data_IF_695630428376
#
_entry.id   IF_695630428376
#
_cell.length_a   1.000
_cell.length_b   1.000
_cell.length_c   1.000
_cell.angle_alpha   90.00
_cell.angle_beta   90.00
_cell.angle_gamma   90.00
#
_symmetry.space_group_name_H-M   'P 1'
#
loop_
_entity.id
_entity.type
_entity.pdbx_description
1 polymer ?
#
# COMPACT_ATOMS: atom_id res chain seq x y z
N UNK A 1 24.23 29.98 37.16
CA UNK A 1 24.54 28.65 37.53
C UNK A 1 23.65 28.33 36.19
N UNK A 2 24.43 28.18 35.06
CA UNK A 2 23.57 27.63 33.58
C UNK A 2 23.30 26.37 33.67
N UNK A 3 22.19 25.35 33.56
CA UNK A 3 21.94 24.18 33.44
C UNK A 3 21.94 24.31 32.00
N UNK A 4 22.93 23.75 31.89
CA UNK A 4 23.32 22.72 30.69
C UNK A 4 22.57 21.62 30.28
N UNK A 5 21.32 22.07 28.78
CA UNK A 5 20.42 21.43 28.27
C UNK A 5 21.32 20.10 27.25
N UNK A 6 21.59 19.10 27.73
CA UNK A 6 22.10 18.18 27.60
C UNK A 6 20.57 17.60 26.32
N UNK A 7 21.31 17.99 24.96
CA UNK A 7 20.49 17.55 23.74
C UNK A 7 21.54 15.91 23.19
N UNK A 8 20.44 15.58 23.81
CA UNK A 8 20.71 13.46 23.19
C UNK A 8 20.61 13.77 22.25
N UNK A 9 21.30 13.74 21.23
CA UNK A 9 22.18 13.36 19.84
C UNK A 9 21.16 11.85 19.95
N UNK A 10 20.44 11.88 19.46
CA UNK A 10 19.19 10.75 18.81
C UNK A 10 19.66 10.69 17.54
N UNK A 11 20.63 10.09 17.17
CA UNK A 11 20.78 9.39 15.86
C UNK A 11 19.86 9.00 15.27
N UNK A 12 19.37 9.63 14.11
CA UNK A 12 18.38 8.89 13.44
C UNK A 12 18.50 7.57 13.23
N UNK A 13 17.77 6.81 12.93
CA UNK A 13 18.17 5.48 12.50
C UNK A 13 18.66 5.52 11.25
N UNK A 14 19.60 5.11 10.85
CA UNK A 14 19.78 5.24 9.39
C UNK A 14 19.66 3.68 8.88
N UNK A 15 18.28 3.53 8.22
CA UNK A 15 17.09 2.65 7.49
C UNK A 15 18.54 2.15 6.15
N UNK A 16 18.81 0.61 6.37
CA UNK A 16 19.47 0.36 5.22
C UNK A 16 18.61 0.59 3.68
N UNK A 17 18.96 0.50 3.01
CA UNK A 17 18.64 0.92 1.42
C UNK A 17 17.54 -0.59 1.02
N UNK A 18 17.47 -1.79 1.65
CA UNK A 18 16.70 -2.79 1.54
C UNK A 18 15.43 -2.30 2.20
N UNK A 19 15.47 -1.57 2.83
CA UNK A 19 13.82 -0.90 3.32
C UNK A 19 13.08 -0.15 2.68
N UNK A 20 13.70 0.27 1.40
CA UNK A 20 13.56 1.11 0.59
C UNK A 20 12.87 0.66 -0.96
N UNK A 21 13.11 -0.75 -1.09
CA UNK A 21 12.86 -1.70 -1.95
C UNK A 21 11.48 -1.60 -2.35
N UNK A 22 10.99 -2.27 -1.11
CA UNK A 22 9.10 -2.04 -1.49
C UNK A 22 8.70 -1.07 -2.17
N UNK A 23 9.19 0.40 -2.01
CA UNK A 23 8.39 1.82 -1.96
C UNK A 23 9.61 1.90 -3.38
N UNK A 24 10.20 1.74 -3.93
CA UNK A 24 10.62 1.67 -4.74
C UNK A 24 10.35 1.05 -6.34
N UNK A 25 9.65 -0.27 -5.80
CA UNK A 25 9.16 -1.68 -6.45
C UNK A 25 7.79 -0.81 -6.94
N UNK A 26 6.96 -0.45 -6.02
CA UNK A 26 5.58 0.09 -6.43
C UNK A 26 5.47 1.43 -6.65
N UNK A 27 6.71 2.33 -6.92
CA UNK A 27 6.85 3.43 -7.97
C UNK A 27 7.40 3.43 -9.17
N UNK A 28 8.59 2.76 -9.31
CA UNK A 28 8.93 2.34 -10.51
C UNK A 28 8.78 0.87 -11.30
N UNK A 29 8.38 0.25 -11.05
CA UNK A 29 8.16 -1.21 -11.61
C UNK A 29 6.86 -1.49 -11.57
N UNK A 30 5.97 -0.98 -10.70
CA UNK A 30 4.10 -1.52 -10.77
C UNK A 30 4.02 -0.13 -11.84
N UNK A 31 4.56 0.67 -12.15
CA UNK A 31 4.04 0.98 -13.27
C UNK A 31 3.62 0.67 -14.81
N UNK A 32 5.23 0.58 -15.00
CA UNK A 32 5.71 -0.27 -15.92
C UNK A 32 5.06 -1.99 -16.20
N UNK A 33 3.91 -2.41 -15.26
CA UNK A 33 3.48 -3.75 -15.69
C UNK A 33 2.51 -3.50 -16.52
N UNK A 34 2.49 -4.54 -17.65
CA UNK A 34 1.69 -4.43 -18.88
C UNK A 34 1.52 -6.03 -19.13
N UNK A 35 0.54 -6.28 -18.74
CA UNK A 35 0.32 -7.95 -18.95
C UNK A 35 -1.62 -8.33 -19.21
N UNK A 36 -2.02 -9.17 -20.27
CA UNK A 36 -3.00 -8.93 -20.43
C UNK A 36 -3.43 -10.36 -19.79
N UNK A 37 -4.59 -9.96 -19.30
CA UNK A 37 -5.61 -10.98 -18.30
C UNK A 37 -7.03 -11.28 -19.20
N UNK A 38 -7.30 -12.19 -18.85
CA UNK A 38 -8.39 -12.61 -20.10
C UNK A 38 -9.41 -13.16 -18.77
N UNK A 39 -10.56 -12.15 -18.39
CA UNK A 39 -11.60 -12.73 -17.12
C UNK A 39 -13.47 -12.73 -17.45
N UNK A 40 -13.78 -13.82 -17.09
CA UNK A 40 -15.34 -13.97 -17.08
C UNK A 40 -15.84 -12.22 -16.48
N UNK A 41 -16.57 -11.57 -17.26
CA UNK A 41 -16.89 -10.42 -16.55
C UNK A 41 -18.81 -10.69 -15.78
N UNK A 42 -19.36 -12.21 -15.45
CA UNK A 42 -20.26 -12.29 -14.73
C UNK A 42 -21.40 -11.87 -14.71
N UNK A 43 -21.29 -11.37 -16.38
CA UNK A 43 -22.80 -10.55 -16.30
C UNK A 43 -23.63 -10.92 -17.25
N UNK A 44 -23.29 -12.44 -17.84
CA UNK A 44 -23.77 -13.27 -18.54
C UNK A 44 -24.96 -13.68 -17.80
N UNK A 45 -25.36 -13.64 -16.21
CA UNK A 45 -26.18 -14.02 -15.01
C UNK A 45 -27.18 -13.27 -15.37
N UNK A 46 -27.60 -12.17 -16.04
CA UNK A 46 -27.95 -11.19 -16.53
C UNK A 46 -28.55 -11.13 -17.84
N UNK A 47 -30.24 -11.35 -17.82
CA UNK A 47 -30.85 -11.52 -19.37
C UNK A 47 -31.00 -10.63 -20.03
N UNK A 48 -30.72 -9.49 -19.28
CA UNK A 48 -30.47 -8.28 -20.40
C UNK A 48 -29.28 -8.00 -20.76
N UNK A 49 -28.39 -8.61 -19.97
CA UNK A 49 -26.91 -8.73 -21.26
C UNK A 49 -26.64 -9.11 -22.15
N UNK A 50 -26.07 -8.59 -23.36
CA UNK A 50 -26.10 -8.98 -24.77
C UNK A 50 -24.68 -9.35 -25.29
N UNK A 51 -23.65 -8.68 -24.34
CA UNK A 51 -22.58 -8.46 -24.71
C UNK A 51 -21.56 -9.97 -24.47
N UNK A 52 -20.32 -9.78 -24.60
CA UNK A 52 -19.71 -10.95 -24.85
C UNK A 52 -19.26 -11.39 -23.09
N UNK A 53 -19.03 -12.81 -23.08
CA UNK A 53 -18.96 -13.19 -21.12
C UNK A 53 -17.57 -12.94 -20.82
N UNK A 54 -16.46 -13.06 -21.73
CA UNK A 54 -15.12 -12.71 -21.39
C UNK A 54 -14.63 -11.49 -21.97
N UNK A 55 -14.15 -10.84 -21.57
CA UNK A 55 -13.42 -9.95 -21.74
C UNK A 55 -11.64 -9.56 -21.21
N UNK A 56 -11.10 -8.64 -21.61
CA UNK A 56 -9.33 -8.43 -20.82
C UNK A 56 -9.13 -7.40 -20.64
N UNK A 57 -8.47 -7.31 -19.69
CA UNK A 57 -8.04 -6.46 -18.95
C UNK A 57 -6.54 -6.60 -19.13
N UNK A 58 -5.59 -5.39 -19.34
CA UNK A 58 -4.00 -5.19 -19.96
C UNK A 58 -3.34 -4.04 -18.95
N UNK A 59 -3.94 -3.77 -18.30
CA UNK A 59 -3.07 -3.70 -16.68
C UNK A 59 -3.59 -3.44 -15.74
N UNK A 60 -4.65 -3.93 -15.09
CA UNK A 60 -5.60 -3.71 -13.53
C UNK A 60 -5.27 -4.27 -12.83
N UNK A 61 -5.87 -5.71 -13.32
CA UNK A 61 -6.09 -7.00 -12.61
C UNK A 61 -3.84 -7.12 -11.86
N UNK A 62 -2.93 -7.10 -13.27
CA UNK A 62 -1.42 -7.61 -12.77
C UNK A 62 -1.17 -6.58 -12.01
N UNK A 63 -1.11 -5.44 -12.08
CA UNK A 63 -0.89 -4.61 -10.99
C UNK A 63 -1.21 -4.34 -9.96
N UNK A 64 -2.74 -4.71 -9.23
CA UNK A 64 -3.34 -4.84 -7.89
C UNK A 64 -2.98 -6.08 -7.86
N UNK A 65 -2.10 -7.37 -8.00
CA UNK A 65 -1.87 -8.58 -7.67
C UNK A 65 -0.57 -8.59 -7.20
N UNK A 66 0.41 -7.28 -7.65
CA UNK A 66 1.94 -7.29 -8.13
C UNK A 66 1.68 -6.22 -6.31
N UNK A 67 0.88 -5.05 -6.23
CA UNK A 67 0.50 -4.00 -5.70
C UNK A 67 0.21 -5.43 -4.33
N UNK A 68 -0.25 -6.14 -4.09
CA UNK A 68 -0.98 -7.03 -3.27
C UNK A 68 0.32 -7.61 -2.34
N UNK A 69 1.12 -8.37 -3.42
CA UNK A 69 2.53 -8.73 -2.92
C UNK A 69 2.90 -7.98 -2.14
N UNK A 70 3.55 -6.94 -3.24
CA UNK A 70 4.75 -6.17 -2.04
C UNK A 70 3.80 -5.37 -0.97
N UNK A 71 2.34 -5.18 -1.00
CA UNK A 71 1.95 -4.87 0.87
C UNK A 71 2.31 -5.98 1.43
N UNK A 72 2.12 -7.29 1.62
CA UNK A 72 2.31 -8.55 1.74
C UNK A 72 3.97 -8.29 2.98
N UNK A 73 4.79 -7.94 1.58
CA UNK A 73 6.39 -7.73 2.24
C UNK A 73 6.45 -6.94 2.94
N UNK A 74 5.99 -5.23 2.70
CA UNK A 74 5.91 -4.16 3.27
C UNK A 74 5.10 -4.89 4.86
N UNK A 75 4.35 -5.51 5.44
CA UNK A 75 4.32 -6.01 6.46
C UNK A 75 4.78 -6.48 7.30
N UNK A 76 5.64 -7.89 6.42
CA UNK A 76 6.54 -8.45 7.02
C UNK A 76 7.54 -7.76 7.14
N UNK A 77 8.02 -6.85 6.28
CA UNK A 77 9.67 -5.80 7.07
C UNK A 77 8.91 -5.15 7.90
N UNK A 78 7.46 -4.54 7.96
CA UNK A 78 7.45 -3.53 9.51
C UNK A 78 7.38 -4.71 10.82
N UNK A 79 6.85 -5.91 10.53
CA UNK A 79 6.67 -6.88 11.77
C UNK A 79 8.23 -7.03 11.91
N UNK A 80 9.34 -7.83 10.99
CA UNK A 80 10.47 -7.65 11.58
C UNK A 80 10.95 -6.27 11.93
N UNK A 81 11.05 -5.12 11.67
CA UNK A 81 11.52 -4.05 12.31
C UNK A 81 10.79 -3.60 13.89
N UNK A 82 9.85 -3.96 14.06
CA UNK A 82 9.28 -3.94 15.38
C UNK A 82 9.56 -5.21 15.92
N UNK A 83 9.26 -6.59 15.87
CA UNK A 83 9.47 -7.95 16.78
C UNK A 83 11.22 -8.26 17.20
N UNK A 84 11.84 -8.03 15.45
CA UNK A 84 13.42 -8.34 15.78
C UNK A 84 14.32 -7.48 15.56
N UNK A 85 14.13 -6.23 15.09
CA UNK A 85 15.06 -5.13 15.17
C UNK A 85 15.15 -4.27 16.67
N UNK A 86 14.05 -4.46 17.30
CA UNK A 86 13.65 -4.05 18.51
C UNK A 86 13.12 -2.19 17.73
N UNK A 87 13.07 -1.87 16.84
CA UNK A 87 12.58 -0.59 16.64
C UNK A 87 11.31 -0.27 16.90
N UNK A 88 11.28 0.98 17.50
CA UNK A 88 9.94 1.26 17.83
C UNK A 88 8.96 1.79 17.06
N UNK A 89 7.50 1.37 16.73
CA UNK A 89 6.17 2.54 16.22
C UNK A 89 6.23 3.44 16.16
N UNK A 90 6.30 3.83 15.36
CA UNK A 90 6.87 5.29 15.15
C UNK A 90 4.99 5.50 14.94
N UNK A 91 4.04 6.22 16.32
CA UNK A 91 2.89 7.01 16.17
C UNK A 91 3.08 8.60 16.44
N UNK A 92 2.52 9.60 15.23
CA UNK A 92 2.36 10.37 15.24
C UNK A 92 0.62 10.93 15.11
N UNK A 93 0.23 12.00 15.69
CA UNK A 93 -0.87 12.52 15.32
C UNK A 93 -1.59 12.88 13.92
N UNK A 94 -0.30 12.94 12.91
CA UNK A 94 -0.56 13.36 11.32
C UNK A 94 -1.01 11.80 11.08
N UNK A 95 -1.52 10.73 11.85
CA UNK A 95 -1.39 9.42 11.42
C UNK A 95 -2.79 9.06 11.26
N UNK A 96 -3.59 10.38 12.20
CA UNK A 96 -4.80 10.11 12.46
C UNK A 96 -5.46 10.17 11.71
N UNK A 97 -5.80 10.81 10.57
CA UNK A 97 -6.62 10.94 9.19
C UNK A 97 -6.31 9.60 8.30
N UNK A 98 -5.06 8.63 8.47
CA UNK A 98 -5.19 7.36 7.61
C UNK A 98 -5.43 6.81 8.25
N UNK A 99 -5.73 6.55 10.15
CA UNK A 99 -6.51 5.49 10.90
C UNK A 99 -7.88 5.28 10.50
N UNK A 100 -8.05 6.58 10.52
CA UNK A 100 -10.13 7.09 9.83
C UNK A 100 -10.07 6.54 8.75
N UNK A 101 -9.76 7.19 8.01
CA UNK A 101 -9.70 6.31 6.47
C UNK A 101 -9.86 4.90 6.53
N UNK A 102 -9.10 4.21 6.92
CA UNK A 102 -9.09 2.89 6.89
C UNK A 102 -10.09 2.22 8.11
N UNK A 103 -11.05 2.86 8.66
CA UNK A 103 -11.49 2.59 9.50
C UNK A 103 -13.06 3.02 8.93
N UNK A 104 -12.77 3.97 8.24
CA UNK A 104 -14.68 4.52 7.56
C UNK A 104 -13.96 3.56 6.14
N UNK A 105 -13.27 2.52 5.63
CA UNK A 105 -13.31 1.63 4.51
C UNK A 105 -13.51 0.62 4.57
N UNK A 106 -12.80 0.02 5.60
CA UNK A 106 -13.71 -1.07 6.31
C UNK A 106 -15.15 -1.36 6.77
N UNK A 107 -15.50 -0.56 7.44
CA UNK A 107 -17.17 0.05 7.93
C UNK A 107 -17.92 -0.14 6.87
N UNK A 108 -17.36 1.15 5.65
CA UNK A 108 -18.41 0.81 4.76
C UNK A 108 -18.53 -0.10 3.64
N UNK A 109 -17.39 -1.52 3.71
CA UNK A 109 -17.24 -2.62 3.24
C UNK A 109 -18.30 -3.24 3.71
N UNK A 110 -18.33 -3.26 5.40
CA UNK A 110 -19.01 -4.40 6.01
C UNK A 110 -20.95 -4.06 5.93
N UNK A 111 -20.69 -2.09 5.58
CA UNK A 111 -22.37 -1.49 5.74
C UNK A 111 -22.63 -1.99 4.31
N UNK A 112 -21.53 -2.40 3.25
CA UNK A 112 -22.15 -2.35 1.87
C UNK A 112 -23.37 -3.45 1.19
N UNK A 113 -24.04 -3.50 0.35
CA UNK A 113 -25.77 -4.02 -0.08
C UNK A 113 -24.72 -5.32 -0.39
N UNK A 114 -23.44 -5.47 -1.08
CA UNK A 114 -23.27 -6.32 -1.65
C UNK A 114 -21.50 -7.03 -1.08
N UNK A 115 -21.69 -7.49 -0.02
CA UNK A 115 -20.15 -7.47 0.59
C UNK A 115 -18.96 -8.58 0.08
N UNK A 116 -19.70 -9.66 -0.66
CA UNK A 116 -19.20 -10.30 -1.76
C UNK A 116 -18.07 -9.49 -2.67
N UNK A 117 -18.66 -8.43 -3.26
CA UNK A 117 -18.10 -7.61 -4.31
C UNK A 117 -17.04 -6.36 -3.70
N UNK A 118 -17.81 -6.13 -2.39
CA UNK A 118 -16.75 -5.12 -1.79
C UNK A 118 -15.02 -5.90 -1.34
N UNK A 119 -15.38 -7.02 -0.81
CA UNK A 119 -14.31 -8.01 -0.68
C UNK A 119 -13.37 -8.51 -1.96
N UNK A 120 -13.92 -9.08 -2.62
CA UNK A 120 -13.35 -9.54 -4.29
C UNK A 120 -12.61 -8.48 -4.98
N UNK A 121 -13.49 -7.65 -4.64
CA UNK A 121 -13.64 -6.38 -5.91
C UNK A 121 -14.56 -6.44 -6.97
N UNK A 122 -14.66 -5.17 -7.93
CA UNK A 122 -15.09 -5.37 -8.89
C UNK A 122 -14.76 -5.30 -10.13
N UNK A 123 -15.04 -6.32 -10.95
CA UNK A 123 -15.01 -6.38 -12.54
C UNK A 123 -14.12 -5.45 -13.16
N UNK A 124 -13.61 -5.21 -13.85
CA UNK A 124 -13.06 -3.62 -14.62
C UNK A 124 -12.36 -3.39 -13.51
N UNK A 125 -12.65 -2.68 -12.13
CA UNK A 125 -11.53 -2.19 -11.02
C UNK A 125 -11.03 -2.67 -10.30
N UNK A 126 -11.21 -3.85 -10.24
CA UNK A 126 -10.24 -4.77 -9.11
C UNK A 126 -10.04 -4.52 -7.98
N UNK A 127 -10.69 -2.52 -7.72
CA UNK A 127 -10.26 -2.59 -6.09
C UNK A 127 -11.17 -3.38 -5.61
N UNK A 128 -10.54 -3.86 -4.68
CA UNK A 128 -11.42 -4.39 -3.44
C UNK A 128 -10.94 -3.38 -2.62
N UNK A 129 -11.37 -3.82 -1.03
CA UNK A 129 -11.42 -2.67 0.49
C UNK A 129 -9.71 -3.81 0.72
N UNK A 130 -8.96 -4.78 0.28
CA UNK A 130 -7.76 -5.24 0.57
C UNK A 130 -7.01 -4.38 0.25
N UNK A 131 -7.12 -4.00 -0.88
CA UNK A 131 -6.16 -2.51 -1.62
C UNK A 131 -6.26 -1.46 -0.96
N UNK A 132 -7.93 -1.17 -1.03
CA UNK A 132 -7.89 0.37 -0.29
C UNK A 132 -7.04 0.54 1.07
N UNK A 133 -7.38 -0.67 1.85
CA UNK A 133 -6.91 -0.56 3.32
C UNK A 133 -5.18 -1.22 3.15
N UNK A 134 -4.44 -1.48 2.29
CA UNK A 134 -3.18 -1.50 1.38
C UNK A 134 -2.68 -0.13 1.74
N UNK A 135 -3.02 0.68 0.31
CA UNK A 135 -2.68 2.02 0.45
C UNK A 135 -2.44 3.09 1.90
N UNK A 136 -3.15 2.22 3.18
CA UNK A 136 -3.11 2.81 4.13
C UNK A 136 -2.09 2.22 4.77
N UNK A 137 -1.42 0.80 4.65
CA UNK A 137 -0.31 0.32 5.08
C UNK A 137 0.94 0.92 4.07
N UNK A 138 0.74 1.37 3.54
CA UNK A 138 1.34 1.55 2.52
C UNK A 138 2.05 3.24 2.74
N UNK A 139 1.12 4.02 2.72
CA UNK A 139 1.55 4.98 3.39
C UNK A 139 2.23 5.38 4.96
N UNK A 140 1.46 4.46 5.75
CA UNK A 140 2.25 4.29 7.07
C UNK A 140 3.51 3.82 6.96
N UNK A 141 3.83 3.06 6.04
CA UNK A 141 5.29 2.06 5.81
C UNK A 141 6.18 3.19 4.98
N UNK A 142 5.60 4.11 4.21
CA UNK A 142 6.09 5.31 3.83
C UNK A 142 6.30 6.40 5.22
N UNK A 143 5.87 6.18 5.61
CA UNK A 143 6.57 7.40 6.84
C UNK A 143 7.32 6.63 8.03
N UNK A 144 7.58 5.69 7.70
CA UNK A 144 8.06 5.10 9.12
C UNK A 144 10.05 4.67 8.45
N UNK A 145 9.52 4.35 7.22
CA UNK A 145 10.98 4.30 6.87
C UNK A 145 11.38 5.58 5.91
N UNK A 146 11.02 6.56 5.57
CA UNK A 146 11.39 7.84 5.08
C UNK A 146 11.37 8.96 6.14
N UNK A 147 11.89 8.33 7.07
CA UNK A 147 12.10 9.41 8.39
C UNK A 147 12.79 10.94 8.22
N UNK A 148 13.97 10.37 7.51
CA UNK A 148 15.31 11.36 7.25
C UNK A 148 15.12 11.74 5.77
N UNK A 149 15.90 13.00 5.81
CA UNK A 149 16.53 13.74 4.41
C UNK A 149 17.35 12.60 3.90
N UNK A 150 17.84 11.85 4.07
CA UNK A 150 19.31 11.17 3.47
C UNK A 150 17.97 9.75 2.99
N UNK A 151 17.07 9.41 3.32
CA UNK A 151 16.31 8.24 2.87
C UNK A 151 15.16 9.00 1.46
N UNK A 152 14.87 10.22 1.82
CA UNK A 152 13.91 10.98 0.89
C UNK A 152 14.23 11.18 -0.27
N UNK A 153 16.09 11.91 0.01
CA UNK A 153 17.17 12.10 -0.97
C UNK A 153 17.31 10.44 -2.13
N UNK A 154 17.50 9.25 -1.46
CA UNK A 154 17.50 8.11 -2.33
C UNK A 154 16.89 7.86 -2.77
N UNK A 155 15.55 8.17 -2.55
CA UNK A 155 14.13 7.27 -3.55
C UNK A 155 13.52 8.31 -4.30
N UNK A 156 13.92 9.78 -4.40
CA UNK A 156 14.07 10.95 -5.24
C UNK A 156 14.31 10.50 -6.74
N UNK A 157 15.38 9.79 -6.63
CA UNK A 157 15.41 9.53 -8.24
C UNK A 157 15.23 8.50 -8.71
N UNK A 158 14.39 7.84 -7.99
CA UNK A 158 13.68 6.48 -9.05
C UNK A 158 11.90 7.13 -9.14
N UNK A 159 11.87 8.61 -8.79
CA UNK A 159 10.82 9.07 -8.68
C UNK A 159 10.40 10.23 -9.97
N UNK A 160 12.14 10.58 -10.48
CA UNK A 160 12.05 11.30 -11.80
C UNK A 160 12.30 10.54 -12.87
N UNK A 161 12.90 9.49 -12.51
CA UNK A 161 12.84 8.27 -13.77
C UNK A 161 14.08 8.87 -14.73
#
# INVERSE_FOLDING_TARGET
MAKEKNTKNTAEPKFPLIYLVPLIAVLAIIPLIVHMYKYDTGLTKYASFQGPSTTYDFFLHSKMTWLLFILALCIFILAYMIFAAEIPAVWNKQLLPLVIYCALTFISALASTDIGYSFSGIYEQFESVWILMGYGILVYYAFYVISSEAALKRLMPWFVG
#
